data_IF_616801409746
#
_entry.id   IF_616801409746
#
_cell.length_a   1.000
_cell.length_b   1.000
_cell.length_c   1.000
_cell.angle_alpha   90.00
_cell.angle_beta   90.00
_cell.angle_gamma   90.00
#
_symmetry.space_group_name_H-M   'P 1'
#
loop_
_entity.id
_entity.type
_entity.pdbx_description
1 polymer ?
#
# COMPACT_ATOMS: atom_id res chain seq x y z
N UNK A 1 2.25 16.11 -0.66
CA UNK A 1 2.34 14.37 -1.12
C UNK A 1 3.91 14.13 0.15
N UNK A 2 3.97 13.04 0.81
CA UNK A 2 5.16 12.63 1.73
C UNK A 2 6.21 12.23 0.73
N UNK A 3 7.27 12.67 0.88
CA UNK A 3 8.22 12.07 0.22
C UNK A 3 8.81 10.93 0.17
N UNK A 4 8.30 10.15 1.60
CA UNK A 4 8.10 8.52 0.62
C UNK A 4 7.70 8.37 -0.18
N UNK A 5 6.08 8.52 -0.10
CA UNK A 5 5.36 8.09 -1.37
C UNK A 5 5.92 8.02 -2.42
N UNK A 6 6.35 9.68 -3.32
CA UNK A 6 7.47 9.51 -4.08
C UNK A 6 8.26 8.59 -4.60
N UNK A 7 8.80 8.45 -3.48
CA UNK A 7 10.20 7.26 -3.77
C UNK A 7 9.51 5.81 -3.90
N UNK A 8 8.61 5.83 -2.99
CA UNK A 8 8.08 4.29 -3.38
C UNK A 8 7.48 3.96 -4.63
N UNK A 9 6.46 5.01 -5.15
CA UNK A 9 6.13 4.84 -6.85
C UNK A 9 7.29 5.05 -7.93
N UNK A 10 8.18 5.92 -7.06
CA UNK A 10 8.93 5.72 -8.32
C UNK A 10 10.26 4.59 -8.11
N UNK A 11 10.25 3.77 -7.33
CA UNK A 11 10.75 2.29 -6.92
C UNK A 11 10.30 1.65 -8.09
N UNK A 12 8.94 1.43 -7.46
CA UNK A 12 7.83 0.80 -8.25
C UNK A 12 7.83 0.56 -9.69
N UNK A 13 8.37 2.00 -10.29
CA UNK A 13 8.46 2.20 -11.95
C UNK A 13 9.38 1.56 -12.16
N UNK A 14 10.63 1.74 -11.99
CA UNK A 14 11.52 1.20 -11.91
C UNK A 14 12.01 -0.09 -11.98
N UNK A 15 11.37 -0.39 -10.99
CA UNK A 15 11.72 -2.46 -11.31
C UNK A 15 10.37 -3.38 -12.42
N UNK A 16 9.75 -2.19 -13.02
CA UNK A 16 8.80 -2.52 -13.33
C UNK A 16 7.40 -2.96 -13.39
N UNK A 17 7.33 -2.42 -11.63
CA UNK A 17 6.07 -3.16 -11.50
C UNK A 17 4.91 -2.27 -11.57
N UNK A 18 3.63 -3.11 -12.14
CA UNK A 18 2.55 -2.31 -12.28
C UNK A 18 1.98 -1.33 -11.08
N UNK A 19 1.58 -0.58 -11.13
CA UNK A 19 0.51 0.41 -10.09
C UNK A 19 -0.59 0.15 -10.22
N UNK A 20 -1.05 -0.16 -9.51
CA UNK A 20 -2.52 -0.91 -9.36
C UNK A 20 -3.33 0.38 -8.38
N UNK A 21 -4.65 0.47 -7.85
CA UNK A 21 -5.04 1.47 -7.10
C UNK A 21 -5.22 0.87 -5.66
N UNK A 22 -5.09 -0.54 -5.57
CA UNK A 22 -4.97 -1.36 -4.47
C UNK A 22 -3.50 -0.59 -3.68
N UNK A 23 -2.43 -0.54 -4.98
CA UNK A 23 -0.75 -0.08 -4.17
C UNK A 23 -0.99 1.16 -3.55
N UNK A 24 -1.67 2.12 -4.89
CA UNK A 24 -1.67 3.42 -4.30
C UNK A 24 -2.18 3.67 -2.89
N UNK A 25 -3.44 2.81 -2.60
CA UNK A 25 -4.11 3.02 -1.51
C UNK A 25 -3.53 2.58 -0.18
N UNK A 26 -2.54 1.78 -0.41
CA UNK A 26 -1.66 1.06 0.65
C UNK A 26 -0.61 2.15 0.75
N UNK A 27 -0.36 2.62 -0.47
CA UNK A 27 0.97 3.59 -0.02
C UNK A 27 0.72 4.77 0.10
N UNK A 28 -0.29 5.68 0.18
CA UNK A 28 -0.92 6.56 0.68
C UNK A 28 -1.34 6.28 2.45
N UNK A 29 -1.91 5.08 2.42
CA UNK A 29 -2.21 5.01 4.42
C UNK A 29 -1.52 4.51 5.04
N UNK A 30 -0.20 3.97 4.29
CA UNK A 30 1.55 3.82 4.92
C UNK A 30 1.66 5.26 4.64
N UNK A 31 2.14 6.14 3.80
CA UNK A 31 2.51 7.45 4.01
C UNK A 31 1.78 8.75 4.70
N UNK A 32 0.72 8.57 5.31
CA UNK A 32 -0.66 9.18 5.34
C UNK A 32 -0.31 8.58 7.25
N UNK A 33 0.55 7.79 8.02
CA UNK A 33 0.34 6.99 9.66
C UNK A 33 1.92 7.00 10.03
N UNK A 34 1.83 8.26 10.90
CA UNK A 34 3.22 8.22 11.53
C UNK A 34 3.23 6.68 12.23
N UNK A 35 2.13 6.30 12.59
CA UNK A 35 2.45 4.31 13.56
C UNK A 35 3.09 3.49 12.48
N UNK A 36 3.33 2.31 13.02
CA UNK A 36 3.66 1.18 12.39
C UNK A 36 2.49 -0.04 12.09
N UNK A 37 1.30 0.24 11.25
CA UNK A 37 -0.12 -0.35 11.76
C UNK A 37 0.28 -1.67 10.88
N UNK A 38 -0.83 -2.53 11.91
CA UNK A 38 -0.90 -3.72 11.87
C UNK A 38 -1.30 -4.43 10.19
N UNK A 39 -0.90 -5.02 9.29
CA UNK A 39 -1.40 -5.69 8.04
C UNK A 39 -3.25 -5.87 8.39
N UNK A 40 -3.61 -5.86 9.15
CA UNK A 40 -4.99 -6.20 9.75
C UNK A 40 -5.86 -4.42 9.65
N UNK A 41 -5.11 -3.93 10.27
CA UNK A 41 -5.32 -2.14 10.85
C UNK A 41 -6.01 -1.91 8.67
N UNK A 42 -4.28 -2.11 8.10
CA UNK A 42 -4.48 -1.48 6.83
C UNK A 42 -5.81 -2.20 5.77
N UNK A 43 -5.96 -3.53 6.18
CA UNK A 43 -7.07 -4.50 5.30
C UNK A 43 -8.39 -3.27 5.69
N UNK A 44 -8.68 -2.97 7.33
CA UNK A 44 -9.82 -2.89 7.64
C UNK A 44 -10.15 -1.56 6.77
N UNK A 45 -9.07 -0.40 6.68
CA UNK A 45 -9.25 0.93 6.02
C UNK A 45 -9.10 0.55 4.75
N UNK A 46 -8.71 -0.23 3.84
CA UNK A 46 -9.20 0.07 2.37
C UNK A 46 -9.81 -1.02 2.08
N UNK A 47 -10.32 -2.07 2.73
CA UNK A 47 -11.60 -3.01 2.09
C UNK A 47 -12.34 -1.67 1.95
N UNK A 48 -13.20 -0.67 2.91
CA UNK A 48 -14.19 0.30 2.27
C UNK A 48 -14.48 0.45 0.78
N UNK A 49 -12.86 0.78 0.11
CA UNK A 49 -12.99 1.06 -1.02
C UNK A 49 -12.97 -0.20 -2.13
N UNK A 50 -12.13 -1.06 -1.59
CA UNK A 50 -12.23 -1.69 -2.23
C UNK A 50 -12.66 -3.30 -1.35
N UNK A 51 -14.20 -3.56 -2.27
CA UNK A 51 -14.76 -4.70 -1.82
C UNK A 51 -14.53 -6.03 -2.32
N UNK A 52 -14.23 -7.18 -1.03
CA UNK A 52 -13.56 -8.61 -1.81
C UNK A 52 -11.97 -8.18 -2.06
N UNK A 53 -11.47 -6.87 -1.57
CA UNK A 53 -10.21 -7.11 -1.12
C UNK A 53 -9.72 -8.13 -0.28
N UNK A 54 -8.99 -9.11 -0.50
CA UNK A 54 -8.32 -10.28 0.75
C UNK A 54 -7.34 -9.85 1.49
N UNK A 55 -7.15 -9.82 2.54
CA UNK A 55 -6.33 -9.69 4.13
C UNK A 55 -4.50 -10.00 2.91
N UNK A 56 -4.43 -11.21 2.64
CA UNK A 56 -3.62 -11.93 1.43
C UNK A 56 -3.19 -10.70 0.30
N UNK A 57 -3.97 -10.04 -0.03
CA UNK A 57 -3.55 -8.67 -0.72
C UNK A 57 -2.90 -7.97 -0.33
N UNK A 58 -3.38 -7.45 1.04
CA UNK A 58 -2.44 -6.84 1.78
C UNK A 58 -1.26 -7.20 2.05
N UNK A 59 -1.13 -8.38 2.61
CA UNK A 59 0.33 -8.78 3.01
C UNK A 59 1.52 -8.85 1.90
N UNK A 60 0.84 -9.40 0.05
CA UNK A 60 1.10 -9.80 -1.04
C UNK A 60 2.22 -8.09 -1.06
N UNK A 61 1.26 -7.04 -0.73
CA UNK A 61 1.77 -5.79 -1.54
C UNK A 61 3.08 -5.29 -0.13
N UNK A 62 2.66 -5.49 1.39
CA UNK A 62 3.17 -4.86 2.21
C UNK A 62 5.05 -6.12 2.20
N UNK A 63 4.61 -7.06 1.55
CA UNK A 63 6.01 -7.94 0.94
C UNK A 63 6.88 -7.63 0.15
N UNK A 64 6.31 -7.19 -0.92
CA UNK A 64 6.96 -6.05 -2.28
C UNK A 64 7.48 -4.90 -1.61
N UNK A 65 7.26 -4.28 -0.70
CA UNK A 65 7.27 -2.66 -0.41
C UNK A 65 8.63 -2.87 0.85
N UNK A 66 8.97 -3.86 1.21
CA UNK A 66 10.05 -4.12 2.04
C UNK A 66 11.09 -4.55 0.84
#
# INVERSE_FOLDING_TARGET
MSTIYDEAIKRLKHENIRITPQRVAILEFLASHDAHPTAEEIYRAIEVHFPGISVATVYNNLRLFT
#
